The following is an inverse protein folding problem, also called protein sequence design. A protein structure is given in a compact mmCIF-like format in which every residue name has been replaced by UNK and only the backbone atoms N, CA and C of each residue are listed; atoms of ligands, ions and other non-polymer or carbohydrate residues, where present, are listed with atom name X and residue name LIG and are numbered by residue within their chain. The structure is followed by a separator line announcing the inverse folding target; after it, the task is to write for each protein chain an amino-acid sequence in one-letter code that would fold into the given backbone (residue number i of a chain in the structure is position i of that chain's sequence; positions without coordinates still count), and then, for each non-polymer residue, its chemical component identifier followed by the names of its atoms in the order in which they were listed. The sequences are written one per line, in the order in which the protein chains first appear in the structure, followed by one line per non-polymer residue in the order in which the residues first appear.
data_IF_797703883678
#
_entry.id   IF_797703883678
#
_cell.length_a   1.000
_cell.length_b   1.000
_cell.length_c   1.000
_cell.angle_alpha   90.00
_cell.angle_beta   90.00
_cell.angle_gamma   90.00
#
_symmetry.space_group_name_H-M   'P 1'
#
loop_
_entity.id
_entity.type
_entity.pdbx_description
1 polymer ?
#
# COMPACT_ATOMS: atom_id res chain seq x y z
N UNK A 1 -15.46 39.74 5.62
CA UNK A 1 -16.15 39.29 4.26
C UNK A 1 -15.39 38.04 3.70
N UNK A 2 -16.46 37.22 3.70
CA UNK A 2 -17.17 37.38 2.60
C UNK A 2 -18.05 36.03 2.39
N UNK A 3 -19.36 35.62 2.06
CA UNK A 3 -20.27 34.70 1.84
C UNK A 3 -19.98 34.03 0.66
N UNK A 4 -19.96 32.84 0.64
CA UNK A 4 -20.43 32.25 -0.36
C UNK A 4 -21.73 30.69 -0.13
N UNK A 5 -22.80 30.49 -0.54
CA UNK A 5 -23.75 29.68 -0.13
C UNK A 5 -23.58 28.65 -1.59
N UNK A 6 -23.40 27.02 -1.73
CA UNK A 6 -23.82 26.52 -2.88
C UNK A 6 -25.36 26.28 -2.64
N UNK A 7 -25.99 26.75 -3.78
CA UNK A 7 -27.96 26.60 -4.21
C UNK A 7 -27.79 25.11 -3.47
N UNK A 8 -29.63 24.98 -3.26
CA UNK A 8 -30.51 24.08 -2.85
C UNK A 8 -30.42 23.81 -4.41
N UNK A 9 -30.48 22.00 -4.46
CA UNK A 9 -31.12 21.14 -5.33
C UNK A 9 -32.41 21.44 -5.07
N UNK A 10 -33.18 21.78 -6.01
CA UNK A 10 -34.86 21.90 -6.45
C UNK A 10 -35.17 19.59 -6.41
N UNK A 11 -36.03 19.85 -5.37
CA UNK A 11 -36.88 18.68 -5.50
C UNK A 11 -37.45 18.84 -6.44
N UNK A 12 -37.66 17.80 -7.86
CA UNK A 12 -38.50 17.45 -8.84
C UNK A 12 -39.59 16.49 -8.55
N UNK A 13 -40.43 16.85 -7.95
CA UNK A 13 -41.71 15.73 -8.04
C UNK A 13 -42.06 15.74 -8.96
N UNK A 14 -41.64 14.37 -9.07
CA UNK A 14 -41.91 12.97 -10.42
C UNK A 14 -43.46 12.14 -10.39
N UNK A 15 -44.28 13.54 -10.31
CA UNK A 15 -45.89 13.15 -10.08
C UNK A 15 -46.11 12.21 -11.46
N UNK A 16 -45.54 10.89 -11.61
CA UNK A 16 -46.14 10.25 -12.78
C UNK A 16 -47.96 10.07 -12.92
N UNK A 17 -48.53 10.73 -13.19
CA UNK A 17 -50.12 10.28 -13.30
C UNK A 17 -50.19 9.42 -14.78
N UNK A 18 -50.22 7.96 -14.04
CA UNK A 18 -50.74 7.18 -14.77
C UNK A 18 -52.58 7.47 -15.11
N UNK A 19 -53.11 8.06 -16.10
CA UNK A 19 -53.89 7.96 -16.46
C UNK A 19 -53.87 7.38 -17.96
N UNK A 20 -54.47 6.35 -17.05
CA UNK A 20 -54.89 4.91 -17.72
C UNK A 20 -56.57 5.62 -18.57
N UNK A 21 -56.18 5.94 -19.66
CA UNK A 21 -57.51 6.23 -20.93
C UNK A 21 -58.20 5.16 -20.83
N UNK A 22 -59.44 4.19 -20.20
CA UNK A 22 -60.24 3.36 -20.51
C UNK A 22 -60.36 3.70 -21.80
N UNK A 23 -60.22 3.50 -23.20
CA UNK A 23 -60.67 3.41 -24.03
C UNK A 23 -61.87 2.45 -24.72
N UNK A 24 -62.97 2.36 -23.86
CA UNK A 24 -64.35 1.69 -23.83
C UNK A 24 -64.26 1.73 -25.33
N UNK A 25 -64.75 0.23 -25.99
CA UNK A 25 -64.65 -0.33 -27.15
C UNK A 25 -66.65 -0.46 -27.23
N UNK A 26 -66.87 0.61 -27.75
CA UNK A 26 -68.38 0.64 -27.77
C UNK A 26 -68.44 0.02 -29.26
N UNK A 27 -69.19 -1.20 -28.70
CA UNK A 27 -69.85 -1.56 -30.53
C UNK A 27 -70.94 -1.15 -30.73
N UNK A 28 -71.10 -0.07 -31.17
CA UNK A 28 -72.75 0.19 -31.80
C UNK A 28 -72.67 0.27 -33.29
N UNK A 29 -72.88 -1.40 -33.13
CA UNK A 29 -73.68 -1.62 -35.04
C UNK A 29 -74.52 -1.20 -35.39
N UNK A 30 -74.07 0.19 -36.45
CA UNK A 30 -75.36 0.92 -37.09
C UNK A 30 -75.62 0.01 -37.89
N UNK A 31 -77.31 -0.26 -37.77
CA UNK A 31 -77.67 -0.85 -39.31
C UNK A 31 -78.64 0.47 -39.47
N UNK A 32 -78.23 1.33 -40.66
CA UNK A 32 -78.37 1.60 -41.41
C UNK A 32 -79.27 0.95 -42.82
N UNK A 33 -80.41 1.14 -42.96
CA UNK A 33 -80.86 0.47 -44.47
C UNK A 33 -80.89 1.75 -45.17
N UNK A 34 -80.47 1.73 -46.36
CA UNK A 34 -80.34 2.55 -47.46
C UNK A 34 -80.05 2.15 -48.90
N UNK A 35 -81.29 2.12 -49.91
CA UNK A 35 -81.36 1.98 -51.28
C UNK A 35 -80.40 2.96 -51.65
N UNK A 36 -79.61 2.55 -53.12
CA UNK A 36 -79.60 3.80 -54.10
C UNK A 36 -78.02 3.42 -54.52
N UNK A 37 -77.45 3.20 -55.78
CA UNK A 37 -76.47 2.30 -56.42
C UNK A 37 -75.11 3.52 -56.83
N UNK A 38 -75.16 4.83 -56.22
CA UNK A 38 -74.22 5.45 -56.68
C UNK A 38 -73.11 5.73 -55.40
N UNK A 39 -73.70 5.78 -54.35
CA UNK A 39 -72.79 6.18 -53.26
C UNK A 39 -71.73 5.06 -52.90
N UNK A 40 -71.42 3.92 -53.20
CA UNK A 40 -71.09 2.74 -53.17
C UNK A 40 -69.74 2.82 -53.35
N UNK A 41 -69.35 3.39 -53.86
CA UNK A 41 -67.73 3.77 -54.58
C UNK A 41 -66.67 5.03 -53.83
N UNK A 42 -67.24 5.86 -53.57
CA UNK A 42 -67.09 6.72 -52.35
C UNK A 42 -67.08 6.12 -50.97
N UNK A 43 -68.08 5.35 -50.43
CA UNK A 43 -68.08 4.88 -48.96
C UNK A 43 -66.98 3.62 -49.54
N UNK A 44 -66.89 2.92 -50.56
CA UNK A 44 -66.07 2.03 -50.15
C UNK A 44 -64.48 2.58 -50.49
N UNK A 45 -64.36 3.75 -51.12
CA UNK A 45 -62.99 4.62 -50.56
C UNK A 45 -62.66 4.97 -49.32
N UNK A 46 -64.15 5.30 -49.07
CA UNK A 46 -63.91 5.70 -47.20
C UNK A 46 -63.54 4.87 -46.01
N UNK A 47 -63.91 3.99 -46.94
CA UNK A 47 -63.67 2.45 -45.71
C UNK A 47 -62.54 1.80 -45.74
N UNK A 48 -61.62 1.91 -47.36
CA UNK A 48 -60.33 1.45 -47.41
C UNK A 48 -59.55 2.60 -46.48
N UNK A 49 -59.41 3.85 -46.74
CA UNK A 49 -58.71 4.78 -46.29
C UNK A 49 -58.48 5.03 -44.33
N UNK A 50 -59.83 4.31 -43.82
CA UNK A 50 -60.41 4.04 -42.46
C UNK A 50 -59.51 2.77 -42.09
N UNK A 51 -59.15 1.72 -42.54
CA UNK A 51 -58.72 0.55 -42.93
C UNK A 51 -57.19 0.72 -42.28
N UNK A 52 -56.37 1.35 -43.52
CA UNK A 52 -55.28 1.77 -43.62
C UNK A 52 -54.79 2.76 -42.48
N UNK A 53 -55.64 4.17 -42.05
CA UNK A 53 -55.47 4.99 -41.04
C UNK A 53 -55.57 4.10 -39.75
N UNK A 54 -56.46 2.54 -39.36
CA UNK A 54 -56.09 1.89 -38.53
C UNK A 54 -55.24 0.84 -38.30
N UNK A 55 -54.62 0.31 -39.10
CA UNK A 55 -53.14 -0.30 -39.51
C UNK A 55 -51.52 0.55 -39.11
N UNK A 56 -52.07 1.76 -40.04
CA UNK A 56 -51.06 2.87 -39.42
C UNK A 56 -51.21 3.16 -37.48
N UNK A 57 -51.79 3.71 -37.02
CA UNK A 57 -52.18 3.18 -35.59
C UNK A 57 -51.84 2.26 -34.68
N UNK A 58 -52.33 1.01 -35.31
CA UNK A 58 -51.18 -0.17 -34.58
C UNK A 58 -50.09 0.21 -35.05
N UNK A 59 -49.80 0.18 -35.59
CA UNK A 59 -48.02 -0.10 -36.50
C UNK A 59 -47.35 0.96 -35.02
N UNK A 60 -47.84 2.59 -35.22
CA UNK A 60 -47.71 3.57 -34.04
C UNK A 60 -47.55 2.49 -32.41
N UNK A 61 -48.43 2.13 -32.02
CA UNK A 61 -48.79 1.61 -30.67
C UNK A 61 -47.05 0.16 -30.65
N UNK A 62 -47.47 -0.62 -31.85
CA UNK A 62 -46.35 -1.70 -31.57
C UNK A 62 -44.74 -0.97 -31.74
N UNK A 63 -44.27 -0.04 -32.49
CA UNK A 63 -43.55 0.87 -31.94
C UNK A 63 -42.88 1.59 -30.97
N UNK A 64 -44.27 2.08 -30.35
CA UNK A 64 -44.03 2.78 -28.97
C UNK A 64 -43.79 1.43 -27.62
N UNK A 65 -44.22 0.59 -28.00
CA UNK A 65 -43.90 -0.68 -27.16
C UNK A 65 -42.77 -0.98 -27.48
N UNK A 66 -41.98 -1.44 -28.59
CA UNK A 66 -40.71 -1.93 -28.64
C UNK A 66 -39.98 -0.57 -28.49
N UNK A 67 -40.08 0.56 -28.29
CA UNK A 67 -39.20 1.78 -27.80
C UNK A 67 -39.46 1.78 -26.10
N UNK A 68 -40.20 1.27 -25.78
CA UNK A 68 -40.66 1.62 -24.06
C UNK A 68 -39.56 0.66 -23.57
N UNK A 69 -39.72 -0.96 -24.27
CA UNK A 69 -39.45 -1.80 -24.24
C UNK A 69 -37.52 -1.90 -24.30
N UNK A 70 -37.14 -1.26 -25.61
CA UNK A 70 -35.57 -0.54 -25.31
C UNK A 70 -35.13 -0.06 -24.28
N UNK A 71 -35.87 1.49 -24.45
CA UNK A 71 -35.63 2.34 -23.21
C UNK A 71 -35.45 1.13 -21.77
N UNK A 72 -36.09 0.43 -21.82
CA UNK A 72 -35.68 -0.23 -20.38
C UNK A 72 -34.83 -1.13 -20.16
N UNK A 73 -34.54 -1.88 -21.39
CA UNK A 73 -33.17 -2.56 -21.62
C UNK A 73 -31.80 -2.17 -21.19
N UNK A 74 -31.96 -0.73 -21.87
CA UNK A 74 -30.75 0.33 -21.90
C UNK A 74 -30.70 0.54 -20.13
N UNK A 75 -31.90 0.88 -19.58
CA UNK A 75 -31.70 1.15 -18.40
C UNK A 75 -31.42 0.09 -17.34
N UNK A 76 -31.65 -0.84 -17.62
CA UNK A 76 -30.88 -2.31 -17.10
C UNK A 76 -30.04 -2.47 -16.84
N UNK A 77 -29.30 -2.39 -18.30
CA UNK A 77 -28.08 -2.44 -18.53
C UNK A 77 -27.22 -1.17 -17.94
N UNK A 78 -27.57 0.19 -18.18
CA UNK A 78 -26.98 1.10 -17.15
C UNK A 78 -26.94 0.47 -15.73
N UNK A 79 -27.86 0.29 -15.29
CA UNK A 79 -27.90 -0.39 -13.89
C UNK A 79 -27.07 -0.80 -13.61
N UNK A 80 -26.35 -2.14 -14.03
CA UNK A 80 -25.86 -3.37 -13.88
C UNK A 80 -24.27 -2.83 -14.22
N UNK A 81 -24.23 -1.64 -14.68
CA UNK A 81 -22.33 -1.27 -15.18
C UNK A 81 -22.14 0.20 -14.08
N UNK A 82 -23.06 0.35 -13.72
CA UNK A 82 -23.03 1.47 -12.51
C UNK A 82 -23.09 0.33 -10.87
N UNK A 83 -23.58 -0.72 -10.71
CA UNK A 83 -23.55 -1.19 -10.05
C UNK A 83 -22.14 -2.08 -10.07
N UNK A 84 -21.11 -2.23 -11.49
CA UNK A 84 -20.12 -3.00 -11.34
C UNK A 84 -19.11 -1.78 -11.31
N UNK A 85 -19.49 -1.06 -11.55
CA UNK A 85 -18.32 0.69 -11.02
C UNK A 85 -18.24 0.89 -9.63
N UNK A 86 -18.83 0.35 -9.05
CA UNK A 86 -19.02 0.69 -7.90
C UNK A 86 -18.18 -0.66 -6.79
N UNK A 87 -18.53 -1.74 -7.08
CA UNK A 87 -18.26 -3.45 -6.88
C UNK A 87 -16.57 -2.82 -7.12
N UNK A 88 -16.33 -2.60 -8.28
CA UNK A 88 -14.76 -2.24 -8.87
C UNK A 88 -13.85 -1.38 -8.19
N UNK A 89 -14.68 -0.05 -8.00
CA UNK A 89 -14.24 0.90 -6.84
C UNK A 89 -13.90 0.59 -5.60
N UNK A 90 -14.61 -0.37 -4.97
CA UNK A 90 -14.25 -0.87 -3.48
C UNK A 90 -12.94 -1.90 -3.74
N UNK A 91 -13.23 -2.71 -4.77
CA UNK A 91 -12.10 -3.54 -4.62
C UNK A 91 -11.19 -3.01 -4.70
N UNK A 92 -11.00 -1.97 -5.68
CA UNK A 92 -9.93 -1.07 -5.58
C UNK A 92 -9.50 0.03 -4.15
N UNK A 93 -10.09 0.38 -3.83
CA UNK A 93 -10.05 0.63 -2.47
C UNK A 93 -9.46 -0.12 -1.45
N UNK A 94 -9.86 -1.64 -1.45
CA UNK A 94 -9.41 -2.12 -0.68
C UNK A 94 -7.91 -2.50 -1.24
N UNK A 95 -7.50 -2.93 -2.43
CA UNK A 95 -6.25 -3.37 -2.53
C UNK A 95 -5.19 -2.30 -2.26
N UNK A 96 -5.57 -0.99 -2.53
CA UNK A 96 -4.96 0.29 -2.26
C UNK A 96 -4.63 0.23 -0.79
N UNK A 97 -5.45 -0.11 0.24
CA UNK A 97 -5.24 -0.03 1.96
C UNK A 97 -4.47 -0.82 2.26
N UNK A 98 -4.54 -2.23 1.53
CA UNK A 98 -3.47 -3.27 1.67
C UNK A 98 -2.09 -3.15 1.62
N UNK A 99 -2.43 -2.47 0.18
CA UNK A 99 -1.02 -1.79 -0.50
C UNK A 99 -0.13 -0.85 0.81
N UNK A 100 -1.39 0.33 1.50
CA UNK A 100 -0.52 1.12 1.93
C UNK A 100 0.01 0.47 3.72
N UNK A 101 -0.69 -0.70 3.98
CA UNK A 101 -0.34 -1.39 5.43
C UNK A 101 1.18 -2.09 5.17
N UNK A 102 1.20 -2.84 3.93
CA UNK A 102 2.06 -3.62 3.73
C UNK A 102 3.54 -2.84 3.82
N UNK A 103 3.27 -1.61 2.69
CA UNK A 103 4.32 -0.72 2.55
C UNK A 103 5.00 -0.02 4.03
N UNK A 104 4.12 0.52 5.09
CA UNK A 104 4.29 0.47 6.58
C UNK A 104 5.30 -0.37 7.03
N UNK A 105 4.23 -1.91 7.00
CA UNK A 105 5.13 -3.15 7.66
C UNK A 105 6.67 -2.87 7.09
N UNK A 106 6.63 -2.84 5.94
CA UNK A 106 7.85 -2.93 5.36
C UNK A 106 8.47 -2.18 5.69
N UNK A 107 8.51 -1.12 5.78
CA UNK A 107 9.17 0.45 6.15
C UNK A 107 9.72 0.31 7.32
N UNK A 108 8.88 0.13 8.40
CA UNK A 108 8.94 -0.06 10.03
C UNK A 108 9.86 -1.15 9.83
N UNK A 109 9.90 -2.42 9.19
CA UNK A 109 10.74 -3.74 9.78
C UNK A 109 12.26 -3.06 9.09
N UNK A 110 12.37 -2.57 8.00
CA UNK A 110 13.51 -2.43 7.29
C UNK A 110 14.53 -0.88 8.19
N UNK A 111 13.51 -0.05 8.92
CA UNK A 111 14.02 1.04 9.31
C UNK A 111 14.54 0.15 10.75
N UNK A 112 13.85 -0.67 11.65
CA UNK A 112 14.00 -1.36 13.04
C UNK A 112 16.22 -1.83 12.48
N UNK A 113 15.31 -2.82 11.06
CA UNK A 113 17.20 -3.92 10.88
C UNK A 113 17.97 -2.89 10.53
N UNK A 114 17.93 -1.60 9.84
CA UNK A 114 18.71 -0.72 9.52
C UNK A 114 19.68 -0.69 11.13
N UNK A 115 18.78 0.27 11.51
CA UNK A 115 19.02 0.70 13.27
C UNK A 115 19.99 -0.40 14.26
N UNK A 116 19.40 -1.31 14.08
CA UNK A 116 20.20 -2.31 14.66
C UNK A 116 21.32 -3.06 13.96
N UNK A 117 21.53 -2.73 13.05
CA UNK A 117 22.80 -3.28 12.07
C UNK A 117 23.82 -2.20 12.38
N UNK A 118 23.49 -0.98 12.48
CA UNK A 118 24.22 0.50 12.39
C UNK A 118 24.64 0.00 13.92
N UNK A 119 23.81 -0.01 15.07
CA UNK A 119 24.28 -0.44 16.62
C UNK A 119 25.06 -1.58 16.58
N UNK A 120 25.28 -2.59 16.06
CA UNK A 120 26.09 -4.02 15.96
C UNK A 120 27.45 -3.71 15.62
N UNK A 121 27.61 -3.07 14.13
CA UNK A 121 28.09 -1.92 13.60
C UNK A 121 29.42 -1.74 14.39
N UNK A 122 28.63 0.03 15.12
CA UNK A 122 29.43 0.50 16.23
C UNK A 122 29.88 -0.20 17.45
N UNK A 123 29.02 -1.14 18.18
CA UNK A 123 29.34 -1.94 19.02
C UNK A 123 30.74 -2.83 18.50
N UNK A 124 30.82 -3.53 17.43
CA UNK A 124 32.04 -4.27 17.14
C UNK A 124 33.18 -3.23 16.84
N UNK A 125 33.06 -2.37 16.16
CA UNK A 125 33.77 -1.12 15.89
C UNK A 125 34.57 -0.60 17.47
N UNK A 126 33.78 -0.70 18.87
CA UNK A 126 34.46 -0.32 20.09
C UNK A 126 34.75 -1.37 20.42
N UNK A 127 34.67 -2.47 20.39
CA UNK A 127 35.17 -4.09 21.23
C UNK A 127 36.45 -4.06 20.02
N UNK A 128 36.20 -3.80 19.07
CA UNK A 128 37.79 -4.10 17.95
C UNK A 128 39.10 -3.04 18.49
N UNK A 129 38.47 -1.69 18.73
CA UNK A 129 39.97 -0.68 18.97
C UNK A 129 39.92 -0.71 20.05
N UNK A 130 39.06 -1.53 21.26
CA UNK A 130 39.53 -1.69 22.62
C UNK A 130 40.72 -2.62 22.48
N UNK A 131 40.66 -4.23 21.41
CA UNK A 131 41.36 -5.07 21.54
C UNK A 131 42.47 -4.63 21.09
N UNK A 132 42.85 -3.72 19.60
CA UNK A 132 43.82 -2.86 19.45
C UNK A 132 44.49 -2.22 20.17
N UNK A 133 43.93 -1.52 20.99
CA UNK A 133 44.23 -0.46 21.99
C UNK A 133 45.09 -1.99 22.98
N UNK A 134 44.39 -3.03 23.91
CA UNK A 134 45.28 -3.56 24.07
C UNK A 134 46.29 -4.09 23.76
N UNK A 135 46.26 -4.61 22.51
CA UNK A 135 46.79 -5.51 22.16
C UNK A 135 48.57 -4.21 21.44
N UNK A 136 48.51 -3.22 21.21
CA UNK A 136 49.34 -2.21 21.23
C UNK A 136 50.27 -1.96 22.29
N UNK A 137 49.44 -1.97 23.64
CA UNK A 137 49.65 -1.89 25.23
C UNK A 137 50.79 -3.35 25.67
N UNK A 138 50.23 -4.26 24.71
CA UNK A 138 50.87 -5.54 25.14
C UNK A 138 52.29 -5.33 24.67
N UNK A 139 52.71 -5.23 22.69
CA UNK A 139 53.59 -4.81 22.42
C UNK A 139 55.04 -3.87 22.19
N UNK A 140 54.38 -2.59 23.21
CA UNK A 140 54.94 -1.77 23.97
C UNK A 140 55.43 -2.29 25.20
N UNK A 141 55.15 -3.07 25.49
CA UNK A 141 55.50 -4.12 27.17
C UNK A 141 56.30 -4.88 26.94
N UNK A 142 56.40 -5.60 26.11
CA UNK A 142 57.08 -6.63 25.28
C UNK A 142 58.35 -6.18 24.95
N UNK A 143 58.07 -4.99 24.09
CA UNK A 143 59.46 -4.37 23.28
C UNK A 143 60.42 -4.17 24.90
N UNK A 144 59.58 -2.90 25.42
CA UNK A 144 59.81 -2.53 27.50
C UNK A 144 61.14 -3.94 28.12
N UNK A 145 60.93 -5.10 28.37
CA UNK A 145 60.82 -6.12 28.47
C UNK A 145 62.10 -6.94 28.14
N UNK A 146 62.45 -7.00 26.89
CA UNK A 146 63.41 -7.41 25.88
C UNK A 146 64.45 -6.72 26.06
N UNK A 147 64.24 -5.12 26.02
CA UNK A 147 65.14 -4.13 25.93
C UNK A 147 65.87 -4.59 27.68
N UNK A 148 65.08 -4.63 28.70
CA UNK A 148 65.62 -4.53 29.63
C UNK A 148 66.17 -6.47 29.91
N UNK A 149 65.98 -7.23 29.72
CA UNK A 149 66.12 -8.68 29.31
C UNK A 149 67.57 -8.77 28.74
N UNK A 150 67.88 -7.56 27.59
CA UNK A 150 69.40 -7.10 26.89
C UNK A 150 70.10 -6.09 27.83
N UNK A 151 69.56 -5.89 28.27
CA UNK A 151 70.29 -4.58 29.82
C UNK A 151 70.50 -5.67 30.75
N UNK A 152 70.56 -6.45 31.10
CA UNK A 152 70.64 -7.15 32.06
C UNK A 152 71.58 -8.55 31.74
N UNK A 153 71.96 -9.12 30.16
CA UNK A 153 72.63 -9.84 29.65
C UNK A 153 73.78 -9.36 29.31
N UNK A 154 73.59 -7.97 29.43
CA UNK A 154 74.56 -6.81 29.04
C UNK A 154 75.71 -6.90 30.66
N UNK A 155 75.03 -6.23 31.17
CA UNK A 155 75.90 -6.11 32.68
C UNK A 155 76.37 -7.18 33.38
N UNK A 156 75.45 -8.76 33.39
CA UNK A 156 75.89 -10.05 33.47
C UNK A 156 77.19 -10.67 32.74
N UNK A 157 77.91 -10.05 31.58
CA UNK A 157 78.66 -9.97 30.99
C UNK A 157 79.70 -8.86 31.26
N UNK A 158 79.92 -8.00 31.52
CA UNK A 158 80.55 -7.03 32.24
C UNK A 158 80.64 -7.15 33.34
N UNK A 159 79.93 -7.89 34.33
CA UNK A 159 80.47 -8.19 35.79
C UNK A 159 81.96 -9.06 36.08
N UNK A 160 82.62 -8.17 36.18
CA UNK A 160 83.96 -8.55 36.80
C UNK A 160 84.10 -8.62 38.07
N UNK A 161 83.88 -9.89 38.75
CA UNK A 161 84.11 -10.09 40.30
C UNK A 161 84.87 -10.33 40.73
N UNK A 162 85.74 -9.55 41.58
CA UNK A 162 87.30 -10.29 42.57
C UNK A 162 86.70 -11.14 43.66
N UNK A 163 87.27 -11.81 43.94
CA UNK A 163 87.28 -12.98 44.58
C UNK A 163 86.94 -12.33 46.32
N UNK A 164 87.73 -11.14 46.61
CA UNK A 164 87.68 -10.68 47.47
C UNK A 164 86.12 -10.06 47.82
N UNK A 165 85.53 -9.64 46.78
CA UNK A 165 84.05 -8.65 46.54
C UNK A 165 83.08 -10.35 46.93
N UNK A 166 82.86 -11.30 46.42
CA UNK A 166 82.12 -12.18 46.41
C UNK A 166 82.17 -12.85 47.70
N UNK A 167 83.43 -12.82 48.47
CA UNK A 167 83.15 -13.45 49.69
C UNK A 167 82.80 -12.64 50.64
N UNK A 168 82.95 -10.66 50.57
CA UNK A 168 81.92 -9.88 50.88
C UNK A 168 80.73 -9.86 50.74
N UNK A 169 80.31 -10.34 49.80
CA UNK A 169 78.75 -10.51 49.45
C UNK A 169 78.00 -11.83 50.36
N UNK A 170 78.37 -12.45 49.95
CA UNK A 170 78.63 -13.97 50.57
C UNK A 170 78.34 -14.01 52.17
N UNK A 171 79.06 -12.77 52.96
CA UNK A 171 78.96 -12.29 54.32
C UNK A 171 77.70 -11.51 55.27
N UNK A 172 77.13 -11.25 53.79
CA UNK A 172 75.43 -10.47 54.37
C UNK A 172 74.49 -11.67 54.40
N UNK A 173 73.48 -11.11 55.33
CA UNK A 173 72.60 -12.09 56.02
C UNK A 173 71.52 -11.92 54.78
N UNK A 174 70.42 -12.92 54.67
CA UNK A 174 69.50 -12.83 53.91
C UNK A 174 68.20 -11.82 54.01
N UNK A 175 68.21 -11.42 55.13
CA UNK A 175 67.56 -10.38 55.43
C UNK A 175 67.77 -8.67 54.53
N UNK A 176 68.84 -8.34 54.82
CA UNK A 176 69.51 -7.15 54.19
C UNK A 176 69.43 -7.29 52.54
N UNK A 177 69.46 -8.25 52.11
CA UNK A 177 69.50 -8.55 50.31
C UNK A 177 68.44 -8.03 50.25
N UNK A 178 68.54 -7.18 48.64
CA UNK A 178 67.92 -6.68 47.71
C UNK A 178 67.38 -7.87 47.01
N UNK A 179 65.90 -8.27 46.62
CA UNK A 179 65.65 -9.56 45.59
C UNK A 179 66.49 -9.38 44.51
N UNK A 180 66.91 -8.55 43.84
CA UNK A 180 68.07 -8.76 42.72
C UNK A 180 69.17 -10.05 43.08
N UNK A 181 69.39 -9.71 43.96
CA UNK A 181 70.70 -10.49 44.69
C UNK A 181 70.88 -11.76 45.18
N UNK A 182 69.10 -12.16 45.63
CA UNK A 182 68.61 -13.26 46.16
C UNK A 182 68.41 -14.36 45.52
N UNK A 183 68.49 -13.99 43.66
CA UNK A 183 68.45 -14.59 42.64
C UNK A 183 69.30 -14.76 41.65
N UNK A 184 70.46 -14.85 41.93
CA UNK A 184 71.58 -14.62 41.30
C UNK A 184 72.35 -16.53 41.34
#
# INVERSE_FOLDING_TARGET
MSRKIPKESKKVNISSSLESEDISLETTIHTDDVSSSEEREGKIKITRQLIERKEILHNIQLLKIELSQKNMMIDNLKMDYLTKIEELEEKLNDALHQKQLLTLRLDNQLTIQQKDAKKYQELMKQEMDTILLRQKQLEETNQQLRDKAGDVRRNLRDLELTEEQYVKLKSFSEEQLSIPEYVS
#
